data_IF_683974264819
#
_entry.id   IF_683974264819
#
_cell.length_a   1.000
_cell.length_b   1.000
_cell.length_c   1.000
_cell.angle_alpha   90.00
_cell.angle_beta   90.00
_cell.angle_gamma   90.00
#
_symmetry.space_group_name_H-M   'P 1'
#
loop_
_entity.id
_entity.type
_entity.pdbx_description
1 polymer ?
#
# COMPACT_ATOMS: atom_id res chain seq x y z
N UNK A 1 10.21 -72.67 70.64
CA UNK A 1 11.23 -71.72 70.59
C UNK A 1 12.58 -72.24 69.73
N UNK A 2 12.37 -71.86 67.98
CA UNK A 2 13.39 -71.85 67.50
C UNK A 2 13.42 -70.45 66.92
N UNK A 3 14.62 -70.09 66.38
CA UNK A 3 14.78 -68.31 65.77
C UNK A 3 14.61 -68.33 64.69
N UNK A 4 13.92 -68.00 63.80
CA UNK A 4 13.92 -67.72 62.57
C UNK A 4 15.05 -66.37 62.26
N UNK A 5 16.25 -66.94 61.37
CA UNK A 5 17.31 -65.49 61.42
C UNK A 5 16.38 -65.04 59.85
N UNK A 6 15.67 -64.06 59.95
CA UNK A 6 15.62 -62.93 58.48
C UNK A 6 16.81 -62.13 58.58
N UNK A 7 17.80 -62.57 57.85
CA UNK A 7 18.41 -61.63 57.08
C UNK A 7 17.99 -60.56 55.92
N UNK A 8 17.67 -59.93 56.17
CA UNK A 8 17.27 -59.21 54.83
C UNK A 8 18.05 -57.64 54.64
N UNK A 9 19.16 -58.79 53.78
CA UNK A 9 20.32 -57.25 53.33
C UNK A 9 19.40 -56.55 52.38
N UNK A 10 18.82 -55.28 52.85
CA UNK A 10 18.42 -54.05 51.90
C UNK A 10 19.41 -53.39 51.44
N UNK A 11 19.75 -53.31 50.14
CA UNK A 11 20.86 -52.77 49.57
C UNK A 11 20.61 -51.12 49.84
N UNK A 12 21.50 -50.13 49.94
CA UNK A 12 21.34 -49.08 50.36
C UNK A 12 20.13 -48.26 49.37
N UNK A 13 19.33 -47.14 50.06
CA UNK A 13 18.32 -46.64 49.65
C UNK A 13 19.37 -45.38 49.34
N UNK A 14 19.52 -44.55 48.86
CA UNK A 14 19.83 -43.32 48.43
C UNK A 14 18.61 -42.46 47.98
N UNK A 15 18.80 -41.28 49.13
CA UNK A 15 17.16 -40.39 49.53
C UNK A 15 17.65 -39.41 48.42
N UNK A 16 16.99 -39.75 47.10
CA UNK A 16 17.31 -38.95 45.94
C UNK A 16 16.02 -38.23 45.87
N UNK A 17 16.33 -36.83 46.50
CA UNK A 17 15.04 -35.56 46.02
C UNK A 17 14.50 -35.92 44.59
N UNK A 18 13.76 -36.27 44.81
CA UNK A 18 12.74 -36.29 43.35
C UNK A 18 12.01 -35.44 43.09
N UNK A 19 11.90 -34.45 42.35
CA UNK A 19 10.79 -33.39 41.79
C UNK A 19 9.16 -33.49 41.84
N UNK A 20 8.56 -32.53 42.56
CA UNK A 20 7.43 -32.96 42.67
C UNK A 20 6.49 -32.38 41.70
N UNK A 21 5.43 -32.49 41.13
CA UNK A 21 4.76 -31.73 40.06
C UNK A 21 4.02 -30.75 41.03
N UNK A 22 3.94 -29.41 40.34
CA UNK A 22 3.88 -28.38 40.74
C UNK A 22 2.39 -27.85 40.42
N UNK A 23 1.16 -27.59 40.85
CA UNK A 23 -0.01 -27.03 40.23
C UNK A 23 -0.26 -25.69 41.00
N UNK A 24 -0.54 -24.79 40.12
CA UNK A 24 -0.43 -23.36 40.81
C UNK A 24 -1.40 -22.60 39.90
N UNK A 25 -2.67 -22.25 40.57
CA UNK A 25 -3.39 -21.66 39.90
C UNK A 25 -4.09 -21.76 38.30
N UNK A 26 -4.52 -22.89 38.19
CA UNK A 26 -4.67 -23.43 36.89
C UNK A 26 -3.21 -23.19 35.78
N UNK A 27 -2.39 -22.87 36.26
CA UNK A 27 -0.99 -23.05 35.70
C UNK A 27 -0.41 -24.74 36.50
N UNK A 28 0.05 -25.53 35.48
CA UNK A 28 0.86 -26.30 35.70
C UNK A 28 1.93 -27.08 35.58
N UNK A 29 3.13 -27.27 36.19
CA UNK A 29 4.36 -27.39 35.75
C UNK A 29 4.51 -29.07 36.47
N UNK A 30 5.14 -30.12 35.65
CA UNK A 30 5.09 -30.66 35.82
C UNK A 30 6.68 -31.44 35.57
N UNK A 31 7.31 -32.37 36.42
CA UNK A 31 8.36 -32.28 36.43
C UNK A 31 9.08 -33.33 35.41
N UNK A 32 8.28 -33.40 34.61
CA UNK A 32 8.64 -34.51 33.69
C UNK A 32 8.56 -33.19 31.87
N UNK A 33 9.13 -31.95 32.62
CA UNK A 33 8.96 -31.13 31.44
C UNK A 33 7.74 -30.51 30.64
N UNK A 34 6.47 -30.74 31.28
CA UNK A 34 5.20 -30.36 31.00
C UNK A 34 4.26 -28.93 31.28
N UNK A 35 4.33 -27.88 30.81
CA UNK A 35 3.38 -26.86 30.87
C UNK A 35 1.73 -26.60 30.85
N UNK A 36 1.28 -26.12 31.19
CA UNK A 36 -0.36 -25.79 31.18
C UNK A 36 -1.03 -24.56 31.91
N UNK A 37 -2.27 -24.26 31.64
CA UNK A 37 -2.24 -23.09 31.66
C UNK A 37 -3.93 -22.86 31.84
N UNK A 38 -4.72 -22.44 32.96
CA UNK A 38 -5.99 -23.26 33.11
C UNK A 38 -6.40 -24.62 33.32
N UNK A 39 -5.19 -25.28 33.58
CA UNK A 39 -5.29 -26.65 33.64
C UNK A 39 -4.35 -27.22 35.06
N UNK A 40 -4.78 -27.88 36.11
CA UNK A 40 -4.03 -28.23 36.91
C UNK A 40 -3.68 -29.39 36.46
N UNK A 41 -3.41 -29.88 35.51
CA UNK A 41 -2.85 -31.47 34.82
C UNK A 41 -2.63 -30.89 33.17
N UNK A 42 -1.29 -30.22 32.69
CA UNK A 42 -0.95 -29.69 31.55
C UNK A 42 -0.38 -31.23 31.06
N UNK A 43 -1.24 -30.95 29.53
CA UNK A 43 -0.89 -32.27 29.06
C UNK A 43 0.37 -32.50 27.87
N UNK A 44 0.92 -31.08 27.97
CA UNK A 44 1.74 -30.68 26.81
C UNK A 44 2.65 -29.84 27.16
N UNK A 45 3.74 -29.70 26.57
CA UNK A 45 4.97 -28.67 27.03
C UNK A 45 4.59 -27.19 27.27
N UNK A 46 3.23 -27.01 26.77
CA UNK A 46 2.46 -25.84 27.14
C UNK A 46 0.99 -26.08 26.74
N UNK A 47 0.07 -26.34 27.74
CA UNK A 47 -1.31 -26.57 27.34
C UNK A 47 -2.07 -25.41 28.28
N UNK A 48 -2.90 -24.69 27.45
CA UNK A 48 -3.69 -23.64 27.58
C UNK A 48 -5.54 -23.59 27.95
N UNK A 49 -5.77 -23.23 29.02
CA UNK A 49 -7.26 -23.13 29.48
C UNK A 49 -8.11 -21.80 29.93
N UNK A 50 -9.02 -21.75 29.39
CA UNK A 50 -9.98 -20.88 30.51
C UNK A 50 -11.66 -21.34 30.61
N UNK A 51 -12.07 -21.56 31.25
CA UNK A 51 -13.59 -22.10 31.85
C UNK A 51 -14.63 -21.11 32.05
N UNK A 52 -14.54 -19.93 31.77
CA UNK A 52 -15.83 -19.10 32.24
C UNK A 52 -16.35 -18.60 31.27
N UNK A 53 -15.48 -18.65 30.20
CA UNK A 53 -15.82 -17.10 28.93
C UNK A 53 -15.00 -17.35 27.50
N UNK A 54 -14.90 -17.38 26.79
CA UNK A 54 -13.97 -17.54 24.89
C UNK A 54 -12.66 -18.07 25.16
N UNK A 55 -12.46 -18.34 24.46
CA UNK A 55 -10.90 -19.37 23.86
C UNK A 55 -9.51 -18.34 23.78
N UNK A 56 -8.98 -18.72 24.79
CA UNK A 56 -7.77 -17.89 24.91
C UNK A 56 -6.27 -17.91 23.49
N UNK A 57 -6.47 -19.31 22.98
CA UNK A 57 -5.80 -19.36 21.83
C UNK A 57 -6.42 -20.57 20.86
N UNK A 58 -7.61 -20.23 20.38
CA UNK A 58 -8.32 -20.86 19.29
C UNK A 58 -7.64 -21.13 17.71
N UNK A 59 -6.92 -22.54 17.61
CA UNK A 59 -5.94 -22.90 16.05
C UNK A 59 -6.77 -23.95 15.91
N UNK A 60 -7.94 -23.40 14.76
CA UNK A 60 -8.68 -24.51 14.25
C UNK A 60 -8.34 -24.55 12.63
N UNK A 61 -9.38 -25.64 11.99
CA UNK A 61 -9.44 -25.95 10.29
C UNK A 61 -10.68 -25.94 10.60
N UNK A 62 -11.14 -26.11 8.84
CA UNK A 62 -12.25 -26.02 8.48
C UNK A 62 -11.84 -26.76 6.85
N UNK A 63 -12.68 -28.14 6.79
CA UNK A 63 -12.63 -28.31 4.97
C UNK A 63 -13.00 -27.63 4.28
N UNK A 64 -12.95 -26.34 3.32
CA UNK A 64 -13.22 -25.47 2.86
C UNK A 64 -14.20 -26.03 1.82
N UNK A 65 -15.60 -26.00 2.28
CA UNK A 65 -16.47 -26.20 1.09
C UNK A 65 -16.09 -25.96 -0.31
N UNK A 66 -16.61 -25.65 -1.18
CA UNK A 66 -16.30 -25.22 -2.74
C UNK A 66 -16.47 -24.07 -3.00
N UNK A 67 -16.76 -22.90 -1.76
CA UNK A 67 -17.14 -21.57 -2.29
C UNK A 67 -15.79 -20.98 -1.81
N UNK A 68 -16.12 -19.16 -2.13
CA UNK A 68 -15.59 -18.22 -1.93
C UNK A 68 -15.23 -17.79 -0.65
N UNK A 69 -13.72 -17.37 -0.10
CA UNK A 69 -13.54 -16.90 1.25
C UNK A 69 -14.24 -17.44 2.59
N UNK A 70 -14.29 -18.72 2.54
CA UNK A 70 -14.66 -20.10 3.23
C UNK A 70 -13.12 -20.24 4.04
N UNK A 71 -13.92 -20.15 5.83
CA UNK A 71 -12.73 -20.48 6.78
C UNK A 71 -12.15 -21.84 6.36
N UNK A 72 -10.91 -21.58 6.54
CA UNK A 72 -9.78 -22.95 5.82
C UNK A 72 -9.34 -22.92 7.66
N UNK A 73 -8.90 -21.96 7.91
CA UNK A 73 -8.15 -21.92 9.55
C UNK A 73 -7.83 -20.81 10.30
N UNK A 74 -8.04 -20.93 11.49
CA UNK A 74 -7.91 -19.76 12.16
C UNK A 74 -6.77 -19.72 13.78
N UNK A 75 -6.17 -18.70 13.69
CA UNK A 75 -5.79 -18.46 14.97
C UNK A 75 -6.12 -17.43 15.55
N UNK A 76 -6.98 -17.86 16.58
CA UNK A 76 -8.25 -16.81 17.16
C UNK A 76 -7.41 -16.11 18.56
N UNK A 77 -7.57 -14.84 18.82
CA UNK A 77 -7.51 -14.16 19.64
C UNK A 77 -8.69 -13.91 20.83
N UNK A 78 -9.56 -14.49 21.55
CA UNK A 78 -10.20 -13.74 22.21
C UNK A 78 -10.52 -13.91 23.62
N UNK A 79 -11.37 -12.54 23.99
CA UNK A 79 -10.96 -12.47 25.53
C UNK A 79 -12.30 -11.88 25.87
N UNK A 80 -13.13 -11.98 26.95
CA UNK A 80 -13.97 -11.60 27.30
C UNK A 80 -14.33 -10.38 27.83
N UNK A 81 -15.32 -9.51 27.54
CA UNK A 81 -15.33 -8.28 28.35
C UNK A 81 -17.03 -8.47 28.55
N UNK A 82 -17.53 -8.35 30.09
CA UNK A 82 -19.05 -8.44 29.90
C UNK A 82 -19.41 -9.64 29.80
N UNK A 83 -19.19 -11.17 29.85
CA UNK A 83 -20.17 -11.89 29.95
C UNK A 83 -20.41 -11.84 27.51
N UNK A 84 -19.99 -11.42 27.12
CA UNK A 84 -19.91 -11.12 26.09
C UNK A 84 -18.62 -11.80 24.87
N UNK A 85 -18.87 -12.77 24.41
CA UNK A 85 -18.02 -13.68 23.47
C UNK A 85 -17.05 -12.91 22.46
N UNK A 86 -16.18 -11.81 23.25
CA UNK A 86 -15.76 -11.07 22.14
C UNK A 86 -14.38 -11.46 21.07
N UNK A 87 -14.42 -11.74 19.86
CA UNK A 87 -13.45 -12.38 19.37
C UNK A 87 -12.37 -10.33 19.06
N UNK A 88 -11.24 -10.49 19.18
CA UNK A 88 -10.70 -9.15 19.27
C UNK A 88 -9.52 -9.22 18.17
N UNK A 89 -8.98 -10.55 17.95
CA UNK A 89 -8.41 -10.17 16.04
C UNK A 89 -7.80 -11.98 16.28
N UNK A 90 -7.88 -12.15 14.44
CA UNK A 90 -7.22 -13.72 14.39
C UNK A 90 -6.47 -13.70 13.05
N UNK A 91 -5.94 -14.56 12.98
CA UNK A 91 -4.79 -14.74 11.49
C UNK A 91 -5.89 -15.90 11.15
N UNK A 92 -6.51 -15.72 9.74
CA UNK A 92 -7.38 -16.85 9.07
C UNK A 92 -6.71 -17.32 7.38
N UNK A 93 -7.31 -18.88 7.51
CA UNK A 93 -6.33 -19.08 6.28
C UNK A 93 -7.80 -19.37 5.75
N UNK A 94 -8.12 -19.10 4.36
CA UNK A 94 -9.34 -19.19 3.79
C UNK A 94 -9.81 -19.39 2.03
N UNK A 95 -10.50 -19.87 2.01
CA UNK A 95 -10.34 -20.18 0.25
C UNK A 95 -10.46 -18.96 -0.05
N UNK A 96 -9.42 -19.25 -1.39
CA UNK A 96 -9.09 -17.53 -2.47
C UNK A 96 -9.78 -17.88 -3.67
N UNK A 97 -11.01 -18.55 -3.83
CA UNK A 97 -11.87 -18.89 -5.38
C UNK A 97 -12.27 -20.51 -5.09
N UNK A 98 -13.24 -20.62 -6.36
CA UNK A 98 -14.00 -21.68 -6.09
C UNK A 98 -13.18 -23.02 -6.83
N UNK A 99 -13.37 -23.85 -6.36
CA UNK A 99 -12.34 -25.29 -6.76
C UNK A 99 -11.86 -26.52 -5.83
N UNK A 100 -11.49 -27.57 -6.79
CA UNK A 100 -11.15 -29.10 -5.55
C UNK A 100 -9.65 -28.72 -5.26
N UNK A 101 -8.77 -27.65 -5.65
CA UNK A 101 -7.10 -27.77 -5.13
C UNK A 101 -7.43 -26.29 -4.03
N UNK A 102 -8.80 -25.35 -3.87
CA UNK A 102 -8.52 -24.03 -3.00
C UNK A 102 -7.75 -23.99 -2.95
N UNK A 103 -7.31 -22.33 -3.48
CA UNK A 103 -6.10 -21.31 -3.72
C UNK A 103 -6.07 -21.03 -2.07
N UNK A 104 -5.64 -20.66 -1.34
CA UNK A 104 -5.39 -20.09 0.15
C UNK A 104 -5.18 -18.74 0.12
N UNK A 105 -5.73 -17.97 0.81
CA UNK A 105 -5.19 -16.68 1.11
C UNK A 105 -5.29 -16.84 2.70
N UNK A 106 -4.49 -15.71 3.05
CA UNK A 106 -4.75 -15.27 4.55
C UNK A 106 -5.48 -13.82 4.73
N UNK A 107 -6.18 -14.17 5.94
CA UNK A 107 -6.94 -12.75 6.38
C UNK A 107 -5.90 -12.48 7.75
N UNK A 108 -5.69 -11.17 7.99
CA UNK A 108 -5.67 -10.57 9.95
C UNK A 108 -6.96 -9.74 10.08
N UNK A 109 -7.84 -10.45 10.75
CA UNK A 109 -9.08 -9.91 10.91
C UNK A 109 -8.53 -9.15 12.79
N UNK A 110 -9.49 -7.96 12.53
CA UNK A 110 -9.33 -7.11 14.09
C UNK A 110 -10.68 -6.95 13.83
N UNK A 111 -11.16 -6.50 15.38
CA UNK A 111 -12.58 -6.47 15.46
C UNK A 111 -12.54 -4.64 16.46
N UNK A 112 -13.80 -3.81 15.72
CA UNK A 112 -13.99 -2.27 16.32
C UNK A 112 -15.49 -2.89 17.04
N UNK A 113 -15.07 -2.09 18.75
CA UNK A 113 -16.22 -1.98 18.95
C UNK A 113 -17.06 -0.91 19.04
N UNK A 114 -18.84 -1.02 19.01
CA UNK A 114 -19.09 -0.05 18.02
C UNK A 114 -20.79 -0.22 19.00
N UNK A 115 -20.60 -0.79 20.26
CA UNK A 115 -22.11 -1.36 20.40
C UNK A 115 -22.62 -2.44 20.64
N UNK A 116 -22.01 -3.30 19.41
CA UNK A 116 -22.09 -4.82 19.09
C UNK A 116 -20.25 -4.95 18.43
N UNK A 117 -19.74 -6.24 18.18
CA UNK A 117 -18.50 -6.17 18.25
C UNK A 117 -18.65 -6.59 16.50
N UNK A 118 -17.41 -5.80 15.43
CA UNK A 118 -17.78 -5.92 14.30
C UNK A 118 -16.19 -6.32 14.01
N UNK A 119 -16.18 -7.56 13.18
CA UNK A 119 -14.54 -8.24 12.79
C UNK A 119 -14.65 -7.43 11.49
N UNK A 120 -13.40 -7.05 11.70
CA UNK A 120 -12.95 -6.24 9.97
C UNK A 120 -11.66 -6.99 9.60
N UNK A 121 -11.42 -7.33 8.42
CA UNK A 121 -10.39 -7.62 7.48
C UNK A 121 -9.21 -6.65 7.16
N UNK A 122 -8.72 -6.12 8.28
CA UNK A 122 -7.79 -5.26 8.36
C UNK A 122 -6.80 -5.57 6.67
N UNK A 123 -6.37 -7.23 7.03
CA UNK A 123 -4.81 -6.88 5.69
C UNK A 123 -5.55 -8.48 5.11
N UNK A 124 -5.17 -8.75 3.69
CA UNK A 124 -5.35 -9.97 3.00
C UNK A 124 -3.65 -10.20 2.12
N UNK A 125 -3.88 -11.75 2.03
CA UNK A 125 -2.94 -11.98 1.26
C UNK A 125 -3.18 -12.96 0.22
N UNK A 126 -4.12 -12.44 -1.29
CA UNK A 126 -4.42 -13.49 -1.33
C UNK A 126 -3.46 -14.80 -2.45
N UNK A 127 -3.84 -15.88 -2.51
CA UNK A 127 -3.45 -17.09 -3.32
C UNK A 127 -2.32 -16.52 -4.38
N UNK A 128 -2.58 -15.44 -5.28
CA UNK A 128 -1.71 -15.16 -6.22
C UNK A 128 -0.46 -14.19 -5.62
N UNK A 129 -0.33 -13.71 -4.11
CA UNK A 129 0.38 -13.25 -3.46
C UNK A 129 0.30 -11.54 -3.34
N UNK A 130 -1.00 -11.36 -4.04
CA UNK A 130 -1.34 -10.27 -3.90
C UNK A 130 -1.74 -9.55 -2.06
N UNK A 131 -1.37 -8.57 -1.49
CA UNK A 131 -2.05 -8.27 -0.26
C UNK A 131 -3.04 -6.97 -0.87
N UNK A 132 -3.56 -6.93 0.23
CA UNK A 132 -5.20 -6.14 0.45
C UNK A 132 -4.83 -5.22 1.23
N UNK A 133 -5.06 -3.90 1.80
CA UNK A 133 -5.61 -3.52 3.15
C UNK A 133 -6.81 -2.62 3.05
N UNK A 134 -7.82 -3.33 3.93
CA UNK A 134 -9.18 -2.50 3.90
C UNK A 134 -10.24 -3.21 2.64
N UNK A 135 -9.32 -4.27 1.86
CA UNK A 135 -10.24 -4.60 0.54
C UNK A 135 -9.87 -6.06 0.81
N UNK A 136 -11.38 -6.74 0.33
CA UNK A 136 -11.03 -8.45 0.14
C UNK A 136 -10.64 -8.60 -1.25
N UNK A 137 -10.28 -8.00 -2.51
CA UNK A 137 -10.30 -8.15 -3.67
C UNK A 137 -9.00 -7.46 -3.92
N UNK A 138 -7.99 -7.87 -4.02
CA UNK A 138 -6.72 -6.80 -4.53
C UNK A 138 -5.90 -6.88 -5.92
N UNK A 139 -6.69 -6.02 -6.59
CA UNK A 139 -6.11 -6.01 -7.84
C UNK A 139 -4.67 -5.88 -8.44
N UNK A 140 -3.89 -5.50 -7.46
CA UNK A 140 -2.64 -5.21 -7.60
C UNK A 140 -1.76 -5.97 -6.33
N UNK A 141 -0.28 -6.12 -6.90
CA UNK A 141 0.87 -6.21 -5.25
C UNK A 141 0.34 -6.34 -3.98
N UNK A 142 0.07 -4.87 -4.26
CA UNK A 142 -0.37 -3.91 -3.09
C UNK A 142 -1.57 -3.37 -2.93
N UNK A 143 -2.57 -3.31 -2.41
CA UNK A 143 -3.99 -2.92 -2.90
C UNK A 143 -4.49 -2.48 -1.40
N UNK A 144 -4.92 -0.71 -1.35
CA UNK A 144 -4.91 -0.31 -0.17
C UNK A 144 -6.29 0.67 -0.49
N UNK A 145 -7.29 0.47 -0.14
CA UNK A 145 -8.55 1.00 0.16
C UNK A 145 -8.67 1.33 1.34
N UNK A 146 -7.95 2.74 1.06
CA UNK A 146 -7.86 3.90 1.91
C UNK A 146 -6.87 4.58 2.09
N UNK A 147 -6.08 5.86 2.89
CA UNK A 147 -5.21 6.74 2.62
C UNK A 147 -4.18 6.33 2.95
N UNK A 148 -2.96 6.18 2.41
CA UNK A 148 -1.34 6.13 2.58
C UNK A 148 -1.24 7.31 3.71
N UNK A 149 -0.23 7.29 4.83
CA UNK A 149 0.55 8.66 5.24
C UNK A 149 2.03 7.81 5.14
N UNK A 150 2.82 8.18 4.66
CA UNK A 150 4.20 7.98 4.08
C UNK A 150 5.12 9.08 4.60
N UNK A 151 6.04 8.98 5.37
CA UNK A 151 7.28 10.15 4.89
C UNK A 151 7.98 10.47 3.81
N UNK A 152 8.28 9.32 3.06
CA UNK A 152 8.82 9.47 1.72
C UNK A 152 8.33 8.23 0.95
N UNK A 153 8.19 8.60 -0.52
CA UNK A 153 7.78 7.13 -1.65
C UNK A 153 8.73 7.28 -2.70
N UNK A 154 10.03 6.56 -2.69
CA UNK A 154 10.58 6.15 -3.98
C UNK A 154 10.41 5.23 -4.88
N UNK A 155 9.46 5.86 -5.97
CA UNK A 155 9.45 4.97 -7.36
C UNK A 155 9.85 4.85 -7.94
N UNK A 156 10.64 3.33 -8.06
CA UNK A 156 11.44 2.97 -8.93
C UNK A 156 11.01 2.60 -10.41
N UNK A 157 11.53 3.10 -11.59
CA UNK A 157 10.71 3.20 -12.97
C UNK A 157 12.16 2.57 -13.65
N UNK A 158 12.02 1.34 -14.20
CA UNK A 158 12.83 1.33 -15.53
C UNK A 158 12.36 2.03 -16.84
N UNK A 159 12.04 3.14 -16.89
CA UNK A 159 11.80 4.20 -17.95
C UNK A 159 12.83 5.39 -17.89
N UNK A 160 13.26 5.49 -19.11
CA UNK A 160 14.04 6.88 -18.53
C UNK A 160 13.35 8.01 -18.66
N UNK A 161 13.73 9.35 -17.99
CA UNK A 161 12.80 10.57 -17.96
C UNK A 161 12.79 10.85 -19.03
N UNK A 162 12.01 12.04 -19.57
CA UNK A 162 11.59 12.79 -20.69
C UNK A 162 12.70 13.40 -21.53
N UNK A 163 13.92 13.83 -21.16
CA UNK A 163 15.01 14.76 -21.86
C UNK A 163 15.40 14.20 -23.11
N UNK A 164 14.33 13.15 -23.50
CA UNK A 164 14.17 13.29 -25.27
C UNK A 164 14.30 14.71 -25.90
N UNK A 165 12.62 15.28 -25.16
CA UNK A 165 12.12 16.30 -25.36
C UNK A 165 12.99 17.25 -25.74
N UNK A 166 14.32 17.72 -25.27
CA UNK A 166 15.29 18.54 -25.80
C UNK A 166 16.38 17.89 -26.78
N UNK A 167 16.40 17.04 -27.39
CA UNK A 167 17.13 16.17 -28.49
C UNK A 167 16.75 16.99 -29.85
N UNK A 168 17.85 17.11 -30.68
CA UNK A 168 17.98 17.22 -32.12
C UNK A 168 16.48 16.45 -32.55
N UNK A 169 15.79 17.02 -33.32
CA UNK A 169 14.80 15.98 -33.80
C UNK A 169 13.50 15.68 -33.09
N UNK A 170 13.43 16.11 -32.02
CA UNK A 170 11.53 16.16 -31.15
C UNK A 170 11.01 16.94 -31.85
N UNK A 171 9.63 16.25 -32.33
CA UNK A 171 8.75 16.94 -33.21
C UNK A 171 7.69 17.71 -31.89
N UNK A 172 8.18 19.20 -32.03
CA UNK A 172 7.36 19.76 -30.82
C UNK A 172 5.75 20.12 -31.78
N UNK A 173 4.78 19.53 -30.94
CA UNK A 173 3.90 20.13 -31.51
C UNK A 173 3.63 21.97 -31.76
N UNK A 174 2.37 21.96 -32.73
CA UNK A 174 2.81 23.56 -32.79
C UNK A 174 1.59 23.65 -31.66
N UNK A 175 1.66 25.80 -31.27
CA UNK A 175 0.45 26.21 -30.82
C UNK A 175 -0.75 25.84 -31.18
N UNK A 176 -1.04 26.06 -32.24
CA UNK A 176 -2.37 25.75 -33.13
C UNK A 176 -2.79 24.13 -33.08
N UNK A 177 -2.01 23.53 -33.32
CA UNK A 177 -2.40 22.06 -33.46
C UNK A 177 -2.83 21.56 -31.58
N UNK A 178 -1.74 22.42 -30.60
CA UNK A 178 -2.30 22.05 -29.30
C UNK A 178 -3.33 22.43 -29.19
N UNK A 179 -3.77 23.55 -29.39
CA UNK A 179 -5.06 24.82 -29.56
C UNK A 179 -6.02 23.63 -29.54
N UNK A 180 -5.88 23.64 -31.28
CA UNK A 180 -7.58 22.54 -31.62
C UNK A 180 -7.61 21.20 -30.91
N UNK A 181 -6.36 20.72 -30.33
CA UNK A 181 -6.69 19.24 -29.58
C UNK A 181 -7.32 19.72 -28.28
N UNK A 182 -6.69 21.13 -27.57
CA UNK A 182 -7.68 21.02 -26.29
C UNK A 182 -9.19 21.43 -26.38
N UNK A 183 -9.38 22.27 -27.58
CA UNK A 183 -10.94 22.73 -27.71
C UNK A 183 -11.35 21.31 -28.23
N UNK A 184 -11.11 20.49 -28.31
CA UNK A 184 -11.78 18.65 -28.98
C UNK A 184 -11.60 17.93 -27.64
N UNK A 185 -10.53 18.16 -26.97
CA UNK A 185 -10.42 16.82 -25.88
C UNK A 185 -10.64 17.22 -24.52
N UNK A 186 -11.05 18.95 -24.41
CA UNK A 186 -10.44 19.31 -23.01
C UNK A 186 -9.80 18.94 -22.03
N UNK A 187 -8.33 18.57 -22.66
CA UNK A 187 -7.12 17.56 -21.60
C UNK A 187 -5.90 18.17 -22.51
N UNK A 188 -4.66 18.09 -21.81
CA UNK A 188 -3.41 18.23 -22.55
C UNK A 188 -3.34 17.01 -23.35
N UNK A 189 -2.38 16.72 -24.09
CA UNK A 189 -2.32 15.85 -25.28
C UNK A 189 -1.16 14.46 -23.88
N UNK A 190 -1.60 12.98 -24.20
CA UNK A 190 -0.66 12.29 -23.37
C UNK A 190 -0.96 12.55 -21.93
N UNK A 191 -1.99 13.34 -21.34
CA UNK A 191 -2.45 13.05 -20.14
C UNK A 191 -4.10 12.79 -19.56
N UNK A 192 -4.03 11.83 -18.87
CA UNK A 192 -5.92 11.29 -18.80
C UNK A 192 -6.48 12.14 -18.75
N UNK A 193 -7.72 11.97 -19.37
CA UNK A 193 -8.79 13.02 -19.41
C UNK A 193 -9.59 12.92 -17.70
N UNK A 194 -10.39 13.77 -17.52
CA UNK A 194 -10.85 13.86 -16.06
C UNK A 194 -11.73 12.88 -16.03
N UNK A 195 -12.59 12.08 -16.94
CA UNK A 195 -13.33 10.66 -17.34
C UNK A 195 -12.71 9.83 -16.76
N UNK A 196 -11.08 9.69 -17.22
CA UNK A 196 -10.17 8.85 -17.00
C UNK A 196 -10.08 8.79 -15.47
N UNK A 197 -9.66 9.37 -15.34
CA UNK A 197 -8.92 9.90 -14.10
C UNK A 197 -10.37 9.16 -13.05
N UNK A 198 -11.55 9.41 -13.31
CA UNK A 198 -12.66 8.75 -12.06
C UNK A 198 -12.77 7.50 -12.35
N UNK A 199 -12.68 7.11 -13.58
CA UNK A 199 -12.84 5.74 -13.81
C UNK A 199 -11.77 4.72 -13.02
N UNK A 200 -10.50 4.86 -13.82
CA UNK A 200 -9.39 3.93 -13.76
C UNK A 200 -8.57 4.54 -13.00
N UNK A 201 -8.87 5.77 -12.07
CA UNK A 201 -7.84 6.37 -11.25
C UNK A 201 -6.54 6.48 -11.95
N UNK A 202 -5.39 7.20 -11.14
CA UNK A 202 -3.98 7.65 -12.44
C UNK A 202 -2.91 6.40 -11.65
N UNK A 203 -1.75 5.98 -12.34
CA UNK A 203 -0.45 5.80 -11.85
C UNK A 203 0.40 6.99 -11.60
N UNK A 204 0.98 7.27 -10.18
CA UNK A 204 1.33 8.62 -10.26
C UNK A 204 3.02 8.68 -10.89
N UNK A 205 3.78 7.90 -11.02
CA UNK A 205 5.07 7.37 -11.22
C UNK A 205 4.62 8.20 -12.97
N UNK A 206 3.21 7.85 -13.68
CA UNK A 206 3.20 8.11 -15.46
C UNK A 206 2.50 9.37 -15.77
N UNK A 207 1.71 9.83 -14.33
CA UNK A 207 1.55 11.18 -14.12
C UNK A 207 2.71 12.43 -13.92
N UNK A 208 3.37 11.79 -12.99
CA UNK A 208 4.93 12.73 -13.01
C UNK A 208 5.58 12.38 -13.94
N UNK A 209 5.69 11.74 -14.53
CA UNK A 209 6.65 11.70 -15.77
C UNK A 209 5.86 12.40 -17.00
N UNK A 210 4.85 12.18 -17.67
CA UNK A 210 3.65 12.97 -18.24
C UNK A 210 3.47 14.59 -18.03
N UNK A 211 3.64 15.23 -17.05
CA UNK A 211 3.99 16.33 -16.14
C UNK A 211 5.27 16.88 -16.71
N UNK A 212 6.35 16.04 -16.03
CA UNK A 212 7.63 16.23 -16.63
C UNK A 212 7.93 17.01 -18.06
N UNK A 213 7.46 15.66 -18.70
CA UNK A 213 7.22 15.85 -20.59
C UNK A 213 6.45 17.60 -20.56
N UNK A 214 5.15 17.43 -19.99
CA UNK A 214 4.91 18.98 -20.44
C UNK A 214 5.41 19.71 -19.80
N UNK A 215 6.55 20.06 -19.05
CA UNK A 215 7.26 20.78 -18.31
C UNK A 215 8.26 21.54 -19.40
N UNK A 216 8.99 20.71 -19.68
CA UNK A 216 10.07 20.37 -20.81
C UNK A 216 9.27 21.19 -22.36
N UNK A 217 8.48 20.47 -22.54
CA UNK A 217 7.64 21.25 -24.02
C UNK A 217 7.27 23.01 -23.91
N UNK A 218 6.71 22.95 -22.62
CA UNK A 218 6.26 24.52 -22.55
C UNK A 218 7.95 25.03 -22.29
N UNK A 219 9.00 24.93 -21.50
CA UNK A 219 10.00 24.97 -21.26
C UNK A 219 10.41 25.69 -23.30
N UNK A 220 10.52 24.69 -24.19
CA UNK A 220 10.55 24.73 -25.54
C UNK A 220 10.20 26.20 -26.24
N UNK A 221 8.65 26.28 -26.11
CA UNK A 221 7.49 27.31 -26.48
C UNK A 221 8.35 28.44 -25.54
N UNK A 222 8.53 28.45 -24.60
CA UNK A 222 8.77 29.36 -23.60
C UNK A 222 10.00 30.26 -24.56
N UNK A 223 11.23 29.41 -24.85
CA UNK A 223 12.24 29.92 -25.86
C UNK A 223 12.04 30.16 -26.96
N UNK A 224 11.25 29.75 -27.60
CA UNK A 224 10.44 29.99 -29.13
C UNK A 224 9.96 31.76 -28.62
N UNK A 225 9.21 31.40 -28.12
CA UNK A 225 8.48 32.75 -27.71
C UNK A 225 9.35 33.83 -27.24
N UNK A 226 10.19 33.72 -26.34
CA UNK A 226 11.33 34.93 -26.19
C UNK A 226 11.99 35.21 -27.43
N UNK A 227 12.86 33.91 -28.21
CA UNK A 227 13.38 34.41 -29.66
C UNK A 227 12.40 35.24 -30.69
N UNK A 228 10.88 35.09 -30.22
CA UNK A 228 10.33 35.52 -31.76
C UNK A 228 9.89 37.45 -30.97
N UNK A 229 9.95 37.32 -29.58
CA UNK A 229 9.76 38.95 -28.96
C UNK A 229 11.01 39.26 -29.12
N UNK A 230 12.56 38.97 -28.97
CA UNK A 230 13.74 39.79 -29.83
C UNK A 230 13.67 39.88 -31.43
N UNK A 231 13.13 39.43 -31.88
CA UNK A 231 13.30 39.29 -33.04
C UNK A 231 12.03 40.19 -33.64
N UNK A 232 10.95 40.60 -32.76
CA UNK A 232 9.94 41.88 -33.37
C UNK A 232 10.55 43.24 -32.26
N UNK A 233 11.26 42.80 -31.65
CA UNK A 233 11.83 44.18 -31.08
C UNK A 233 12.70 44.53 -31.98
N UNK A 234 13.86 44.11 -32.42
CA UNK A 234 15.29 44.28 -33.49
C UNK A 234 13.94 44.98 -34.73
N UNK A 235 12.61 44.35 -35.15
CA UNK A 235 12.04 45.07 -36.12
C UNK A 235 11.18 46.11 -35.92
N UNK A 236 10.74 46.39 -35.01
CA UNK A 236 10.68 47.90 -34.01
C UNK A 236 11.47 48.40 -34.02
N UNK A 237 12.65 48.52 -33.40
CA UNK A 237 13.98 49.22 -33.74
C UNK A 237 14.30 49.99 -34.99
N UNK A 238 14.37 49.18 -35.80
CA UNK A 238 14.17 49.71 -37.35
C UNK A 238 13.68 50.50 -38.25
N UNK A 239 12.17 50.08 -37.47
CA UNK A 239 11.17 50.89 -38.53
C UNK A 239 10.52 52.32 -37.36
N UNK A 240 11.48 52.42 -36.47
CA UNK A 240 11.38 53.63 -35.48
C UNK A 240 12.32 54.41 -36.27
N UNK A 241 14.10 53.71 -36.89
CA UNK A 241 14.78 54.78 -36.84
C UNK A 241 14.40 54.88 -38.42
N UNK A 242 13.52 53.85 -39.54
CA UNK A 242 13.28 54.00 -41.01
C UNK A 242 12.41 55.49 -40.68
N UNK A 243 10.92 55.89 -39.80
CA UNK A 243 10.35 56.55 -39.54
C UNK A 243 10.86 57.83 -39.14
N UNK A 244 11.82 57.73 -38.46
CA UNK A 244 12.94 59.42 -38.13
C UNK A 244 13.43 59.72 -39.15
N UNK A 245 14.17 58.90 -39.83
CA UNK A 245 14.37 59.31 -41.40
C UNK A 245 13.60 59.67 -42.48
N UNK A 246 12.37 59.37 -42.33
CA UNK A 246 11.71 59.87 -43.16
C UNK A 246 10.80 61.49 -42.54
N UNK A 247 10.50 61.63 -41.13
CA UNK A 247 10.44 62.98 -40.95
C UNK A 247 11.34 64.16 -41.49
N UNK A 248 12.93 63.56 -40.91
CA UNK A 248 14.05 64.79 -41.27
C UNK A 248 13.97 65.20 -43.25
N UNK A 249 13.42 63.88 -43.55
CA UNK A 249 12.97 64.22 -45.14
C UNK A 249 11.77 64.78 -45.13
N UNK A 250 10.87 64.75 -44.72
CA UNK A 250 9.60 65.58 -44.76
C UNK A 250 10.12 67.13 -44.06
N UNK A 251 10.32 67.28 -43.01
CA UNK A 251 10.62 68.49 -43.03
C UNK A 251 11.54 69.20 -43.86
N UNK A 252 12.71 68.72 -44.58
CA UNK A 252 13.97 69.21 -45.11
C UNK A 252 12.86 69.56 -46.70
N UNK A 253 12.00 68.40 -46.79
CA UNK A 253 11.14 69.40 -48.12
C UNK A 253 9.97 70.25 -47.81
N UNK A 254 9.09 70.46 -46.52
CA UNK A 254 8.85 71.26 -46.29
C UNK A 254 9.42 72.96 -46.77
N UNK A 255 10.81 72.77 -45.92
CA UNK A 255 11.74 74.01 -46.12
C UNK A 255 11.90 74.67 -47.54
N UNK A 256 12.27 73.48 -48.14
CA UNK A 256 12.30 73.96 -49.86
C UNK A 256 11.35 74.17 -50.43
N UNK A 257 9.85 73.88 -49.94
CA UNK A 257 8.61 74.28 -50.49
C UNK A 257 8.60 75.72 -50.29
N UNK A 258 9.14 76.12 -48.70
CA UNK A 258 8.44 77.16 -48.39
C UNK A 258 9.49 78.56 -48.42
N UNK A 259 10.87 77.93 -49.54
CA UNK A 259 11.98 78.68 -50.31
C UNK A 259 11.22 79.15 -51.61
N UNK A 260 10.33 78.56 -52.22
CA UNK A 260 10.19 78.95 -53.54
C UNK A 260 9.17 79.80 -53.92
#
# INVERSE_FOLDING_TARGET
MKKILISLTLFGVTLGAQGQDQTINGVTFKTNGKVGIGTTNPLTQLHIRNLNTSPILNITGQTPNTGNNELISEIRLSNLHDNLAGHRASIKAVSDKSGSHGNVAFQFNTSLWNGQQTEIQAMRISSNGNIGIGTTNPDMKLTVKGSIHAEEVKIDLNVPAPDYVFKKGYNLRTLEELEEFIKKNNHLPEIPSAKDFEQNGVMQAEMDMGLLKKIEELTLYIIQQENKIKEQAEKIENLESMNKKLLELQTRLEKLESEN
#
